data_IF_301517641073
#
_entry.id   IF_301517641073
#
_cell.length_a   1.000
_cell.length_b   1.000
_cell.length_c   1.000
_cell.angle_alpha   90.00
_cell.angle_beta   90.00
_cell.angle_gamma   90.00
#
_symmetry.space_group_name_H-M   'P 1'
#
loop_
_entity.id
_entity.type
_entity.pdbx_description
1 polymer ?
#
# COMPACT_ATOMS: atom_id res chain seq x y z
N UNK A 1 -22.14 -9.22 -20.61
CA UNK A 1 -22.01 -7.94 -19.96
C UNK A 1 -21.75 -8.21 -18.66
N UNK A 2 -20.94 -7.74 -18.13
CA UNK A 2 -20.00 -8.00 -16.55
C UNK A 2 -20.58 -6.81 -15.44
N UNK A 3 -21.30 -7.04 -14.86
CA UNK A 3 -22.06 -6.43 -13.84
C UNK A 3 -21.57 -6.39 -12.95
N UNK A 4 -19.86 -6.68 -12.12
CA UNK A 4 -19.37 -6.03 -11.21
C UNK A 4 -18.74 -5.03 -11.69
N UNK A 5 -18.21 -4.44 -12.66
CA UNK A 5 -17.71 -3.26 -12.72
C UNK A 5 -16.69 -3.38 -12.44
N UNK A 6 -16.29 -2.22 -11.55
CA UNK A 6 -14.89 -1.96 -11.30
C UNK A 6 -14.23 -2.78 -9.64
N UNK A 7 -15.60 -3.24 -9.47
CA UNK A 7 -15.33 -4.03 -8.19
C UNK A 7 -15.35 -5.53 -8.36
N UNK A 8 -13.90 -5.54 -8.67
CA UNK A 8 -13.44 -7.19 -8.91
C UNK A 8 -12.64 -7.44 -7.50
N UNK A 9 -13.07 -8.37 -6.73
CA UNK A 9 -12.18 -8.94 -6.01
C UNK A 9 -11.88 -8.34 -4.50
N UNK A 10 -10.51 -7.59 -3.92
CA UNK A 10 -10.65 -7.23 -2.84
C UNK A 10 -11.77 -5.75 -2.66
N UNK A 11 -11.71 -5.50 -3.92
CA UNK A 11 -12.09 -4.16 -4.13
C UNK A 11 -13.64 -4.42 -3.83
N UNK A 12 -14.46 -5.51 -4.11
CA UNK A 12 -15.56 -5.87 -3.73
C UNK A 12 -15.92 -6.22 -2.44
N UNK A 13 -14.92 -6.97 -1.97
CA UNK A 13 -15.35 -7.53 -0.27
C UNK A 13 -15.07 -6.23 0.47
N UNK A 14 -14.53 -5.17 0.10
CA UNK A 14 -14.21 -4.37 1.15
C UNK A 14 -15.50 -3.49 0.73
N UNK A 15 -15.90 -3.08 -0.25
CA UNK A 15 -17.51 -2.20 -0.38
C UNK A 15 -18.50 -2.92 -0.05
N UNK A 16 -18.54 -4.27 0.25
CA UNK A 16 -19.89 -4.78 0.55
C UNK A 16 -19.49 -5.15 2.47
N UNK A 17 -18.47 -4.36 2.90
CA UNK A 17 -17.91 -4.73 4.29
C UNK A 17 -18.01 -6.30 4.52
N UNK A 18 -17.49 -7.22 3.70
CA UNK A 18 -17.42 -8.31 3.99
C UNK A 18 -16.35 -9.21 4.30
N UNK A 19 -16.37 -9.55 5.66
CA UNK A 19 -15.34 -10.32 6.77
C UNK A 19 -14.43 -11.64 5.66
N UNK A 20 -13.55 -11.69 5.05
CA UNK A 20 -12.88 -12.67 4.21
C UNK A 20 -11.69 -13.16 5.47
N UNK A 21 -11.81 -14.58 5.08
CA UNK A 21 -10.66 -15.55 5.92
C UNK A 21 -9.08 -14.80 5.91
N UNK A 22 -8.51 -14.44 4.87
CA UNK A 22 -7.12 -14.24 4.30
C UNK A 22 -7.53 -13.11 3.13
N UNK A 23 -7.53 -11.52 3.68
CA UNK A 23 -7.77 -10.34 2.72
C UNK A 23 -6.44 -10.99 1.43
N UNK A 24 -6.48 -9.49 0.44
CA UNK A 24 -5.42 -9.24 -0.67
C UNK A 24 -4.37 -8.79 -0.02
N UNK A 25 -3.01 -9.47 0.14
CA UNK A 25 -2.42 -8.99 0.29
C UNK A 25 -1.73 -9.61 2.26
N UNK A 26 -2.22 -10.34 2.64
CA UNK A 26 -2.00 -11.09 3.75
C UNK A 26 -0.90 -12.25 3.39
N UNK A 27 -0.12 -12.01 4.09
CA UNK A 27 1.22 -12.62 4.59
C UNK A 27 1.69 -12.62 5.89
N UNK A 28 1.59 -14.10 6.50
CA UNK A 28 2.44 -14.19 7.34
C UNK A 28 4.01 -14.25 7.52
N UNK A 29 4.67 -13.87 8.49
CA UNK A 29 6.18 -13.67 8.47
C UNK A 29 6.92 -14.06 9.88
N UNK A 30 8.10 -14.54 9.99
CA UNK A 30 8.36 -15.07 11.03
C UNK A 30 8.99 -13.83 11.79
N UNK A 31 9.00 -12.62 11.49
CA UNK A 31 9.47 -11.19 12.00
C UNK A 31 8.39 -10.50 12.15
N UNK A 32 8.45 -9.75 13.15
CA UNK A 32 7.64 -8.38 13.35
C UNK A 32 8.11 -7.00 12.84
N UNK A 33 7.06 -6.44 11.89
CA UNK A 33 7.74 -5.22 11.36
C UNK A 33 6.76 -4.16 11.64
N UNK A 34 7.42 -2.40 12.19
CA UNK A 34 6.94 -1.78 11.94
C UNK A 34 6.89 -0.24 10.90
N UNK A 35 5.85 0.13 10.49
CA UNK A 35 6.04 1.24 9.43
C UNK A 35 5.96 2.80 10.94
N UNK A 36 6.53 3.44 10.38
CA UNK A 36 6.43 4.77 10.58
C UNK A 36 7.27 6.49 9.97
N UNK A 37 7.05 7.29 10.63
CA UNK A 37 8.05 8.32 9.93
C UNK A 37 6.76 8.10 8.67
N UNK A 38 6.14 8.27 8.22
CA UNK A 38 5.40 8.53 7.59
C UNK A 38 5.06 9.57 6.45
N UNK A 39 5.89 10.09 5.48
CA UNK A 39 5.59 11.46 4.76
C UNK A 39 5.47 11.24 3.09
N UNK A 40 4.51 12.06 3.05
CA UNK A 40 3.80 12.42 1.53
C UNK A 40 5.03 13.90 1.20
N UNK A 41 5.69 14.09 0.08
CA UNK A 41 5.89 14.94 -0.76
C UNK A 41 5.15 15.12 -1.23
N UNK A 42 4.39 16.26 -2.08
CA UNK A 42 4.18 16.72 -3.48
C UNK A 42 5.28 17.34 -4.71
N UNK A 43 4.34 16.51 -6.30
CA UNK A 43 5.56 16.50 -6.91
C UNK A 43 6.11 17.56 -7.39
N UNK A 44 7.76 17.77 -7.38
CA UNK A 44 8.28 18.85 -7.69
C UNK A 44 7.82 19.49 -9.17
N UNK A 45 6.78 18.82 -10.30
CA UNK A 45 6.43 19.05 -11.36
C UNK A 45 4.89 19.57 -10.85
N UNK A 46 4.40 20.63 -11.96
CA UNK A 46 3.17 20.79 -11.97
C UNK A 46 2.65 20.31 -13.05
N UNK A 47 3.62 19.81 -14.04
CA UNK A 47 3.21 19.61 -15.72
C UNK A 47 2.74 18.13 -14.93
N UNK A 48 1.28 18.01 -15.75
CA UNK A 48 0.34 16.12 -15.87
C UNK A 48 0.83 15.79 -16.79
N UNK A 49 2.00 15.69 -17.10
CA UNK A 49 2.22 14.14 -18.27
C UNK A 49 1.63 13.15 -17.34
N UNK A 50 1.51 12.21 -18.94
CA UNK A 50 1.05 11.15 -18.13
C UNK A 50 2.16 10.06 -17.51
N UNK A 51 2.25 9.16 -16.62
CA UNK A 51 3.34 8.91 -16.13
C UNK A 51 4.27 9.30 -15.01
N UNK A 52 3.70 10.55 -14.99
CA UNK A 52 4.83 11.51 -13.76
C UNK A 52 4.35 11.35 -12.44
N UNK A 53 5.47 10.96 -11.59
CA UNK A 53 5.15 10.84 -9.99
C UNK A 53 4.25 11.67 -9.52
N UNK A 54 3.01 11.63 -8.94
CA UNK A 54 1.65 12.81 -8.62
C UNK A 54 2.46 12.76 -6.97
N UNK A 55 3.17 12.34 -6.15
CA UNK A 55 3.59 12.26 -4.86
C UNK A 55 4.48 11.54 -4.82
N UNK A 56 5.54 11.54 -3.46
CA UNK A 56 6.13 10.74 -2.85
C UNK A 56 6.15 10.53 -1.51
N UNK A 57 6.21 9.37 -1.52
CA UNK A 57 5.74 8.58 -0.08
C UNK A 57 6.92 8.06 0.42
N UNK A 58 7.72 8.60 1.33
CA UNK A 58 8.79 8.55 2.31
C UNK A 58 8.11 7.90 3.83
N UNK A 59 8.64 6.38 4.08
CA UNK A 59 8.69 5.68 5.16
C UNK A 59 9.79 5.37 5.85
N UNK A 60 9.36 4.73 7.26
CA UNK A 60 10.57 3.80 7.56
C UNK A 60 9.87 2.85 7.95
N UNK A 61 10.73 1.61 7.93
CA UNK A 61 10.65 0.50 8.39
C UNK A 61 11.20 -0.18 9.67
N UNK A 62 11.00 -1.02 10.30
CA UNK A 62 11.94 -1.03 11.15
C UNK A 62 11.13 -3.17 11.23
N UNK A 63 12.85 -3.91 11.32
CA UNK A 63 12.19 -5.31 12.09
C UNK A 63 12.53 -5.18 13.70
N UNK A 64 11.37 -5.56 14.45
CA UNK A 64 11.51 -5.45 15.71
C UNK A 64 11.95 -6.67 16.64
N UNK A 65 11.76 -8.04 15.24
CA UNK A 65 12.42 -9.39 15.53
C UNK A 65 13.70 -9.35 15.89
N UNK A 66 13.92 -11.11 16.43
CA UNK A 66 15.18 -11.84 16.47
C UNK A 66 16.47 -12.24 15.09
N UNK A 67 15.18 -12.39 14.29
CA UNK A 67 15.59 -12.92 12.48
C UNK A 67 15.31 -11.92 11.71
N UNK A 68 16.21 -11.96 10.87
CA UNK A 68 16.21 -11.30 9.38
C UNK A 68 15.07 -11.82 8.59
N UNK A 69 14.61 -10.72 8.07
CA UNK A 69 13.00 -11.48 6.94
C UNK A 69 12.91 -10.27 5.47
N UNK A 70 12.19 -10.40 5.25
CA UNK A 70 11.81 -9.28 3.76
C UNK A 70 10.05 -9.12 4.43
N UNK A 71 9.73 -7.82 4.30
CA UNK A 71 8.24 -6.93 4.62
C UNK A 71 8.11 -6.70 3.38
N UNK A 72 6.85 -6.63 2.80
CA UNK A 72 5.87 -6.59 1.27
C UNK A 72 4.95 -5.35 2.19
N UNK A 73 5.51 -4.10 1.57
CA UNK A 73 4.73 -2.92 2.30
C UNK A 73 4.29 -2.38 0.88
N UNK A 74 2.58 -2.50 1.11
CA UNK A 74 1.71 -1.78 0.19
C UNK A 74 0.90 -0.32 0.51
N UNK A 75 0.85 0.02 -0.95
CA UNK A 75 0.66 1.54 -0.63
C UNK A 75 -0.74 1.41 -1.70
N UNK A 76 -1.61 1.72 -0.73
CA UNK A 76 -3.31 1.88 -1.22
C UNK A 76 -3.35 3.63 -1.30
N UNK A 77 -4.57 3.75 -2.03
CA UNK A 77 -4.89 5.26 -2.27
C UNK A 77 -6.40 4.75 -2.47
N UNK A 78 -7.16 6.16 -1.76
CA UNK A 78 -8.86 6.04 -1.74
C UNK A 78 -9.16 7.34 -2.33
N UNK A 79 -9.82 7.37 -2.97
CA UNK A 79 -10.18 8.45 -3.83
C UNK A 79 -11.06 9.51 -3.22
N UNK A 80 -11.35 10.40 -2.87
CA UNK A 80 -12.35 11.21 -1.87
C UNK A 80 -13.30 11.64 -2.42
N UNK A 81 -12.78 11.77 -4.03
CA UNK A 81 -13.54 12.87 -4.82
C UNK A 81 -14.24 12.40 -6.14
N UNK A 82 -15.09 12.90 -6.82
CA UNK A 82 -15.22 12.34 -7.96
C UNK A 82 -16.99 11.89 -8.48
N UNK A 83 -17.20 11.84 -9.68
CA UNK A 83 -18.35 11.62 -10.16
C UNK A 83 -18.37 10.14 -10.45
N UNK A 84 -19.07 8.79 -9.83
CA UNK A 84 -19.00 7.67 -10.32
C UNK A 84 -19.02 7.03 -8.97
N UNK A 85 -18.89 5.76 -9.37
CA UNK A 85 -18.56 4.56 -8.22
C UNK A 85 -16.75 4.45 -7.95
N UNK A 86 -16.29 4.17 -6.68
CA UNK A 86 -15.38 3.96 -6.87
C UNK A 86 -14.95 3.03 -5.39
N UNK A 87 -13.76 2.06 -5.67
CA UNK A 87 -13.56 1.05 -4.31
C UNK A 87 -13.05 1.85 -3.57
N UNK A 88 -12.85 1.64 -2.22
CA UNK A 88 -12.51 2.31 -0.97
C UNK A 88 -11.03 2.68 -1.23
N UNK A 89 -10.50 1.70 -1.37
CA UNK A 89 -9.02 1.47 -1.79
C UNK A 89 -8.51 0.82 -2.54
N UNK A 90 -7.55 1.58 -3.52
CA UNK A 90 -6.96 0.66 -4.64
C UNK A 90 -5.15 0.68 -4.28
N UNK A 91 -4.89 -0.96 -4.66
CA UNK A 91 -3.31 -0.73 -4.57
C UNK A 91 -2.75 0.06 -5.89
N UNK A 92 -1.95 1.21 -5.27
CA UNK A 92 -1.30 2.11 -6.38
C UNK A 92 0.35 1.46 -6.54
N UNK A 93 1.18 0.60 -5.14
CA UNK A 93 2.17 0.69 -5.81
C UNK A 93 2.50 -0.39 -4.35
N UNK A 94 3.73 -1.33 -4.57
CA UNK A 94 4.31 -1.87 -3.10
C UNK A 94 5.85 -2.16 -3.30
N UNK A 95 6.51 -2.45 -2.35
CA UNK A 95 7.87 -2.07 -1.84
C UNK A 95 8.02 -3.44 -1.38
N UNK A 96 9.37 -4.38 -1.72
CA UNK A 96 9.73 -5.37 -1.17
C UNK A 96 10.80 -4.68 -0.13
N UNK A 97 11.37 -4.93 1.14
CA UNK A 97 12.34 -4.35 2.02
C UNK A 97 12.86 -5.67 3.00
N UNK A 98 14.07 -5.99 2.30
CA UNK A 98 14.75 -7.09 3.47
C UNK A 98 15.44 -6.12 4.48
N UNK A 99 15.49 -6.94 6.02
CA UNK A 99 15.78 -6.32 6.89
C UNK A 99 16.53 -7.62 7.93
N UNK A 100 17.85 -6.85 8.67
CA UNK A 100 18.22 -8.11 9.50
C UNK A 100 17.31 -7.73 10.84
N UNK A 101 17.52 -8.12 11.82
CA UNK A 101 17.16 -8.23 12.77
C UNK A 101 17.34 -7.18 13.73
N UNK A 102 16.79 -6.33 14.19
CA UNK A 102 16.70 -4.99 14.49
C UNK A 102 16.73 -3.80 13.48
N UNK A 103 17.08 -3.73 12.40
CA UNK A 103 17.29 -2.96 11.21
C UNK A 103 16.03 -2.03 11.06
N UNK A 104 16.34 -0.78 10.62
CA UNK A 104 15.50 0.07 10.52
C UNK A 104 16.09 0.58 8.70
N UNK A 105 15.14 0.66 7.68
CA UNK A 105 15.74 1.45 6.41
C UNK A 105 14.46 2.42 6.20
N UNK A 106 14.98 3.23 5.69
CA UNK A 106 13.76 4.54 4.79
C UNK A 106 13.71 4.05 3.84
N UNK A 107 12.49 3.80 3.52
CA UNK A 107 12.42 3.76 2.30
C UNK A 107 11.37 5.17 1.62
N UNK A 108 11.43 4.70 0.15
CA UNK A 108 10.62 5.98 -0.75
C UNK A 108 9.74 5.32 -2.12
N UNK A 109 8.99 5.58 -2.43
CA UNK A 109 7.86 5.11 -3.61
C UNK A 109 7.22 6.21 -4.35
#
# INVERSE_FOLDING_TARGET
>A
MYGEGVFVGYKHYDAVDCEVMFPFGHGLSYHSSFISDVEIQPPKTTSSIANTPVAILSFMVQNAGNAGGRESVQIYVARSDGIGRFPEKELRDFIKVELGAGEKKTCSV
#
